data_IF_207376616443
#
_entry.id   IF_207376616443
#
_cell.length_a   1.000
_cell.length_b   1.000
_cell.length_c   1.000
_cell.angle_alpha   90.00
_cell.angle_beta   90.00
_cell.angle_gamma   90.00
#
_symmetry.space_group_name_H-M   'P 1'
#
loop_
_entity.id
_entity.type
_entity.pdbx_description
1 polymer ?
#
# COMPACT_ATOMS: atom_id res chain seq x y z
N UNK A 1 22.12 4.65 -7.77
CA UNK A 1 21.75 5.22 -6.94
C UNK A 1 20.94 6.59 -6.90
N UNK A 2 19.75 6.92 -6.35
CA UNK A 2 19.18 7.76 -6.65
C UNK A 2 19.50 8.46 -5.17
N UNK A 3 19.78 10.23 -5.30
CA UNK A 3 19.55 11.13 -3.68
C UNK A 3 18.81 11.71 -4.49
N UNK A 4 17.73 12.03 -3.25
CA UNK A 4 16.55 12.54 -3.30
C UNK A 4 16.85 13.63 -1.90
N UNK A 5 16.26 14.75 -1.75
CA UNK A 5 16.12 15.77 -0.77
C UNK A 5 14.37 15.56 -0.08
N UNK A 6 14.71 15.48 1.44
CA UNK A 6 12.46 15.13 1.69
C UNK A 6 13.06 15.98 2.92
N UNK A 7 11.62 16.48 3.14
CA UNK A 7 11.21 17.39 4.21
C UNK A 7 10.40 16.14 5.09
N UNK A 8 10.84 16.25 6.50
CA UNK A 8 10.19 15.43 7.58
C UNK A 8 9.62 16.12 8.66
N UNK A 9 9.01 15.41 9.56
CA UNK A 9 8.17 16.25 10.56
C UNK A 9 9.70 16.66 11.80
N UNK A 10 9.41 17.19 12.47
CA UNK A 10 9.90 17.19 13.49
C UNK A 10 10.47 15.59 14.51
N UNK A 11 9.52 14.86 14.74
CA UNK A 11 9.02 13.93 15.38
C UNK A 11 10.26 12.40 14.53
N UNK A 12 9.76 12.27 13.32
CA UNK A 12 10.79 12.01 12.39
C UNK A 12 12.18 12.01 12.62
N UNK A 13 12.38 13.47 12.32
CA UNK A 13 13.74 13.87 12.46
C UNK A 13 14.35 13.10 14.19
N UNK A 14 13.86 13.96 15.49
CA UNK A 14 14.19 12.98 16.38
C UNK A 14 14.83 11.49 16.49
N UNK A 15 13.53 10.73 15.85
CA UNK A 15 13.46 9.44 15.37
C UNK A 15 14.85 9.03 14.59
N UNK A 16 15.15 9.55 13.54
CA UNK A 16 16.16 9.44 12.85
C UNK A 16 17.54 9.51 13.64
N UNK A 17 17.98 10.89 14.06
CA UNK A 17 19.28 11.25 15.48
C UNK A 17 19.08 10.09 16.95
N UNK A 18 17.76 9.13 17.06
CA UNK A 18 17.77 8.46 17.94
C UNK A 18 18.70 6.95 17.42
N UNK A 19 17.84 6.58 16.23
CA UNK A 19 18.79 5.34 15.97
C UNK A 19 19.97 5.86 15.74
N UNK A 20 20.44 7.02 15.24
CA UNK A 20 22.39 7.29 14.85
C UNK A 20 22.66 7.07 16.16
N UNK A 21 22.09 7.70 17.51
CA UNK A 21 22.65 7.78 18.95
C UNK A 21 23.18 6.22 19.46
N UNK A 22 21.83 5.38 19.24
CA UNK A 22 21.61 3.95 19.57
C UNK A 22 22.93 3.09 18.79
N UNK A 23 23.35 3.32 17.79
CA UNK A 23 24.39 2.67 16.88
C UNK A 23 23.15 1.86 16.55
N UNK A 24 22.22 2.15 15.69
CA UNK A 24 21.56 1.59 14.82
C UNK A 24 21.00 1.67 13.40
N UNK A 25 21.81 3.30 13.44
CA UNK A 25 22.56 3.84 11.53
C UNK A 25 23.65 4.74 11.91
N UNK A 26 24.55 4.43 11.00
CA UNK A 26 25.64 5.39 10.82
C UNK A 26 25.37 6.65 10.45
N UNK A 27 24.21 6.99 9.70
CA UNK A 27 23.79 8.22 9.14
C UNK A 27 22.68 8.36 9.48
N UNK A 28 22.05 9.54 9.09
CA UNK A 28 20.38 10.24 8.90
C UNK A 28 20.15 9.42 7.57
N UNK A 29 20.76 9.03 6.03
CA UNK A 29 20.60 8.74 5.10
C UNK A 29 20.11 7.00 5.36
N UNK A 30 21.19 6.16 5.94
CA UNK A 30 21.33 4.60 6.22
C UNK A 30 20.32 4.80 7.10
N UNK A 31 19.32 5.65 8.42
CA UNK A 31 18.80 5.63 8.81
C UNK A 31 17.42 5.44 8.20
N UNK A 32 17.25 6.26 7.18
CA UNK A 32 15.94 6.99 6.35
C UNK A 32 15.92 5.46 5.65
N UNK A 33 16.53 5.19 4.85
CA UNK A 33 16.78 3.57 4.23
C UNK A 33 16.19 2.62 5.14
N UNK A 34 16.42 2.49 6.09
CA UNK A 34 16.79 1.25 7.31
C UNK A 34 14.86 1.40 7.43
N UNK A 35 14.51 2.62 8.07
CA UNK A 35 12.78 2.68 7.89
C UNK A 35 12.27 2.72 6.88
N UNK A 36 12.34 3.32 5.31
CA UNK A 36 11.61 2.86 4.31
C UNK A 36 11.49 1.40 4.27
N UNK A 37 13.06 0.81 4.03
CA UNK A 37 12.81 -0.74 3.92
C UNK A 37 11.82 -1.42 4.74
N UNK A 38 11.60 -0.96 6.03
CA UNK A 38 10.44 -1.78 7.36
C UNK A 38 9.66 -1.49 6.32
N UNK A 39 8.90 -0.43 6.28
CA UNK A 39 7.68 0.47 5.59
C UNK A 39 7.37 -0.73 4.33
N UNK A 40 8.35 -0.86 3.54
CA UNK A 40 8.09 -0.97 1.90
C UNK A 40 7.36 -2.07 1.87
N UNK A 41 7.64 -3.25 2.82
CA UNK A 41 6.38 -4.28 2.32
C UNK A 41 4.97 -4.24 2.12
N UNK A 42 4.77 -3.32 3.23
CA UNK A 42 2.94 -3.09 3.48
C UNK A 42 2.72 -2.41 1.97
N UNK A 43 3.85 -1.21 1.89
CA UNK A 43 3.31 -0.67 0.50
C UNK A 43 3.33 -1.24 -0.90
N UNK A 44 4.20 -2.32 -0.99
CA UNK A 44 3.80 -3.26 -2.09
C UNK A 44 2.86 -3.90 -2.30
N UNK A 45 2.74 -4.41 -0.97
CA UNK A 45 1.13 -5.31 -0.67
C UNK A 45 -0.10 -3.82 -1.18
N UNK A 46 -0.28 -2.96 -0.70
CA UNK A 46 -1.29 -1.94 -1.43
C UNK A 46 -1.57 -1.60 -2.73
N UNK A 47 -0.21 -1.49 -3.15
CA UNK A 47 -0.07 -1.43 -4.64
C UNK A 47 -0.34 -2.05 -5.37
N UNK A 48 -0.74 -3.47 -4.92
CA UNK A 48 -0.90 -4.92 -5.64
C UNK A 48 -2.07 -4.71 -5.68
N UNK A 49 -2.47 -4.82 -4.37
CA UNK A 49 -4.31 -4.57 -4.77
C UNK A 49 -5.36 -3.47 -5.10
N UNK A 50 -4.18 -2.19 -5.45
CA UNK A 50 -4.84 -1.39 -5.84
C UNK A 50 -4.99 -1.02 -7.23
N UNK A 51 -3.98 -1.97 -8.19
CA UNK A 51 -3.34 -2.44 -9.43
C UNK A 51 -4.62 -3.46 -9.80
N UNK A 52 -5.38 -4.46 -9.01
CA UNK A 52 -6.24 -5.60 -8.90
C UNK A 52 -7.03 -4.59 -9.40
N UNK A 53 -7.64 -4.14 -8.40
CA UNK A 53 -9.01 -3.21 -8.20
C UNK A 53 -8.80 -2.54 -9.36
N UNK A 54 -8.00 -1.86 -10.07
CA UNK A 54 -8.32 -1.04 -11.64
C UNK A 54 -8.08 -1.82 -12.46
N UNK A 55 -7.41 -2.73 -12.17
CA UNK A 55 -7.97 -3.75 -13.63
C UNK A 55 -9.21 -4.55 -14.09
N UNK A 56 -9.42 -4.77 -12.42
CA UNK A 56 -11.66 -5.29 -12.59
C UNK A 56 -12.11 -4.07 -13.62
N UNK A 57 -12.01 -2.86 -12.46
CA UNK A 57 -12.47 -1.78 -13.11
C UNK A 57 -12.52 -1.68 -15.19
N UNK A 58 -11.09 -1.58 -15.07
CA UNK A 58 -10.96 -1.85 -16.65
C UNK A 58 -11.97 -2.94 -17.63
N UNK A 59 -12.09 -3.70 -17.20
CA UNK A 59 -12.39 -4.97 -17.44
C UNK A 59 -13.85 -4.72 -17.58
N UNK A 60 -14.55 -4.75 -16.38
CA UNK A 60 -15.80 -4.16 -16.21
C UNK A 60 -16.06 -2.81 -17.36
N UNK A 61 -15.12 -1.63 -17.10
CA UNK A 61 -15.51 -0.80 -18.42
C UNK A 61 -15.88 -1.24 -19.69
N UNK A 62 -14.59 -2.17 -20.12
CA UNK A 62 -14.54 -2.58 -21.44
C UNK A 62 -15.81 -3.53 -22.08
N UNK A 63 -16.25 -4.88 -20.96
CA UNK A 63 -16.66 -5.64 -20.89
C UNK A 63 -18.29 -5.81 -20.76
N UNK A 64 -17.95 -5.12 -19.99
CA UNK A 64 -19.69 -4.41 -19.15
C UNK A 64 -19.89 -5.19 -17.61
N UNK A 65 -20.69 -5.85 -16.94
CA UNK A 65 -20.54 -6.17 -15.63
C UNK A 65 -20.37 -8.01 -16.03
N UNK A 66 -19.37 -8.75 -15.86
CA UNK A 66 -19.07 -10.33 -16.26
C UNK A 66 -20.60 -10.98 -15.24
N UNK A 67 -21.94 -10.79 -15.48
CA UNK A 67 -22.78 -11.23 -15.34
C UNK A 67 -23.20 -12.76 -16.38
N UNK A 68 -22.46 -13.40 -16.53
CA UNK A 68 -22.66 -14.53 -17.46
C UNK A 68 -23.08 -15.27 -16.76
N UNK A 69 -24.10 -16.05 -16.08
CA UNK A 69 -24.95 -17.17 -14.77
C UNK A 69 -24.30 -16.94 -13.89
N UNK A 70 -24.70 -15.80 -13.17
CA UNK A 70 -25.09 -15.00 -11.75
C UNK A 70 -26.31 -15.76 -11.45
N UNK A 71 -26.41 -17.12 -10.65
CA UNK A 71 -27.53 -17.63 -10.20
C UNK A 71 -27.73 -16.51 -9.04
N UNK A 72 -28.22 -15.66 -8.40
CA UNK A 72 -29.28 -14.97 -7.87
C UNK A 72 -30.11 -15.19 -7.21
N UNK A 73 -30.60 -16.47 -7.50
CA UNK A 73 -31.83 -17.10 -7.04
C UNK A 73 -31.95 -17.39 -5.31
N UNK A 74 -30.72 -17.29 -4.58
CA UNK A 74 -30.18 -17.70 -3.10
C UNK A 74 -30.43 -16.14 -2.51
N UNK A 75 -30.20 -15.53 -3.60
CA UNK A 75 -30.16 -13.87 -2.64
C UNK A 75 -31.41 -13.18 -2.76
N UNK A 76 -32.74 -13.64 -3.49
CA UNK A 76 -33.89 -13.56 -3.94
C UNK A 76 -34.80 -14.12 -2.24
N UNK A 77 -34.54 -15.33 -2.29
CA UNK A 77 -35.35 -15.76 -1.39
C UNK A 77 -35.00 -15.19 0.63
N UNK A 78 -34.26 -14.78 0.46
CA UNK A 78 -33.87 -13.79 2.15
C UNK A 78 -34.32 -12.69 2.07
N UNK A 79 -34.56 -12.23 1.06
CA UNK A 79 -35.33 -10.45 0.97
C UNK A 79 -36.51 -10.53 1.06
N UNK A 80 -36.92 -11.25 0.27
CA UNK A 80 -38.77 -11.54 0.32
C UNK A 80 -39.51 -13.21 0.82
N UNK A 81 -38.71 -13.88 1.68
CA UNK A 81 -39.09 -15.26 2.22
C UNK A 81 -39.50 -14.74 3.67
#
# INVERSE_FOLDING_TARGET
>A
MAIITVKVSKDVAELLEKMISLGIARSKNEAINIMIEHGRAEIERRIREEEEVRKLVEMWLKEGYPCENLDASDLREERYG
#
